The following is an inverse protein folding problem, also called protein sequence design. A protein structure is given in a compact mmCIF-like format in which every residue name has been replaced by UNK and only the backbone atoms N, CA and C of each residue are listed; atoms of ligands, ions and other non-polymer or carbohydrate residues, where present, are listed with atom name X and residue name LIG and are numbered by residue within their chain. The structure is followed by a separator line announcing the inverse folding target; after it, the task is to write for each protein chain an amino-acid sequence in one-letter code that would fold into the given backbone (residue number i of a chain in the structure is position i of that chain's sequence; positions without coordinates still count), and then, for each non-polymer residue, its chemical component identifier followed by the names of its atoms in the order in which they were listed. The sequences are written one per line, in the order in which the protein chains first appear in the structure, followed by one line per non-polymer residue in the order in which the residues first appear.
data_IF_184620921062
#
_entry.id   IF_184620921062
#
_cell.length_a   1.000
_cell.length_b   1.000
_cell.length_c   1.000
_cell.angle_alpha   90.00
_cell.angle_beta   90.00
_cell.angle_gamma   90.00
#
_symmetry.space_group_name_H-M   'P 1'
#
loop_
_entity.id
_entity.type
_entity.pdbx_description
1 polymer ?
#
# COMPACT_ATOMS: atom_id res chain seq x y z
N UNK A 1 1.60 4.99 -2.68
CA UNK A 1 0.43 5.39 -2.40
C UNK A 1 -0.16 4.09 -1.82
N UNK A 2 -1.58 4.20 -0.65
CA UNK A 2 -2.03 3.45 -0.48
C UNK A 2 -3.83 3.54 -1.13
N UNK A 3 -4.75 2.54 -1.64
CA UNK A 3 -6.05 3.00 -2.27
C UNK A 3 -6.85 2.16 -1.19
N UNK A 4 -8.45 2.60 -1.22
CA UNK A 4 -9.21 2.32 0.20
C UNK A 4 -10.44 1.65 -0.13
N UNK A 5 -10.72 0.50 -0.07
CA UNK A 5 -11.84 -0.42 -0.18
C UNK A 5 -12.30 -0.55 1.16
N UNK A 6 -13.48 -0.82 1.37
CA UNK A 6 -14.37 -1.52 2.26
C UNK A 6 -13.80 -0.75 3.54
N UNK A 7 -13.04 0.29 3.57
CA UNK A 7 -12.84 1.21 5.12
C UNK A 7 -11.09 0.72 4.68
N UNK A 8 -10.52 0.03 4.43
CA UNK A 8 -9.24 -0.38 4.39
C UNK A 8 -8.44 0.29 3.00
N UNK A 9 -7.31 0.92 3.83
CA UNK A 9 -5.99 1.02 2.95
C UNK A 9 -5.47 -0.19 2.32
N UNK A 10 -4.97 -0.47 1.61
CA UNK A 10 -4.65 -1.72 0.43
C UNK A 10 -3.23 -1.27 0.07
N UNK A 11 -2.07 -1.92 0.12
CA UNK A 11 -1.03 -1.46 -0.47
C UNK A 11 -0.41 -1.95 -2.27
N UNK A 12 -0.10 -1.34 -3.08
CA UNK A 12 0.22 -1.65 -4.35
C UNK A 12 1.29 -2.25 -4.96
N UNK A 13 1.59 -2.75 -5.67
CA UNK A 13 2.67 -3.42 -5.57
C UNK A 13 3.93 -2.39 -6.30
N UNK A 14 5.23 -2.31 -5.86
CA UNK A 14 5.87 -1.60 -6.05
C UNK A 14 6.20 -1.34 -7.54
N UNK A 15 5.87 -1.10 -8.58
CA UNK A 15 6.47 -1.37 -9.94
C UNK A 15 6.42 0.16 -10.68
N UNK A 16 5.11 0.63 -10.31
CA UNK A 16 5.44 2.62 -11.28
C UNK A 16 4.02 2.85 -9.91
N UNK A 17 4.39 4.17 -9.95
CA UNK A 17 3.81 5.29 -9.42
C UNK A 17 2.47 5.30 -9.73
N UNK A 18 1.03 4.88 -8.86
CA UNK A 18 -0.36 4.91 -9.32
C UNK A 18 -0.76 6.12 -9.39
N UNK A 19 -1.13 6.11 -10.18
CA UNK A 19 -2.27 7.01 -11.08
C UNK A 19 -3.62 7.37 -11.28
N UNK A 20 -4.43 8.61 -10.47
CA UNK A 20 -5.78 8.09 -10.62
C UNK A 20 -6.32 7.80 -11.96
N UNK A 21 -7.79 7.03 -12.24
CA UNK A 21 -8.13 6.37 -13.00
C UNK A 21 -7.72 5.23 -13.61
N UNK A 22 -6.27 4.93 -12.64
CA UNK A 22 -5.79 3.32 -12.96
C UNK A 22 -6.48 2.16 -12.38
N UNK A 23 -7.12 0.92 -13.02
CA UNK A 23 -7.53 -0.17 -11.85
C UNK A 23 -6.02 -1.07 -12.28
N UNK A 24 -5.95 -1.54 -10.90
CA UNK A 24 -4.66 -2.12 -10.38
C UNK A 24 -4.85 -3.14 -9.14
N UNK A 25 -3.94 -4.01 -9.26
CA UNK A 25 -4.30 -5.27 -8.48
C UNK A 25 -3.28 -4.52 -6.87
N UNK A 26 -3.59 -5.31 -6.03
CA UNK A 26 -2.98 -4.85 -4.51
C UNK A 26 -2.63 -6.37 -3.90
N UNK A 27 -1.40 -5.53 -3.17
CA UNK A 27 -0.62 -7.10 -2.55
C UNK A 27 -1.36 -8.05 -2.00
N UNK A 28 -2.77 -7.84 -1.28
CA UNK A 28 -3.59 -8.98 -1.02
C UNK A 28 -4.45 -9.55 -2.04
N UNK A 29 -4.24 -9.31 -3.56
CA UNK A 29 -5.38 -9.72 -4.58
C UNK A 29 -6.23 -8.85 -4.70
N UNK A 30 -6.84 -8.26 -4.18
CA UNK A 30 -7.77 -7.33 -5.18
C UNK A 30 -7.23 -6.54 -5.76
N UNK A 31 -8.63 -6.06 -6.43
CA UNK A 31 -8.29 -5.24 -7.90
C UNK A 31 -9.46 -3.78 -7.57
N UNK A 32 -8.40 -3.12 -7.92
CA UNK A 32 -8.95 -1.61 -7.17
C UNK A 32 -9.05 -0.60 -8.60
N UNK A 33 -10.05 0.06 -8.01
CA UNK A 33 -10.02 1.53 -9.34
C UNK A 33 -9.37 2.31 -8.18
N UNK A 34 -8.03 2.95 -9.06
CA UNK A 34 -7.47 4.48 -7.91
C UNK A 34 -7.92 5.30 -7.87
N UNK A 35 -8.93 5.97 -7.03
CA UNK A 35 -9.30 7.29 -7.00
C UNK A 35 -8.33 8.46 -6.52
N UNK A 36 -9.05 9.32 -6.39
CA UNK A 36 -8.35 10.09 -5.54
C UNK A 36 -8.50 9.95 -4.03
N UNK A 37 -7.93 9.51 -3.01
CA UNK A 37 -7.94 9.68 -1.64
C UNK A 37 -8.83 11.05 -1.30
N UNK A 38 -10.32 10.66 0.07
CA UNK A 38 -10.35 11.92 0.85
C UNK A 38 -9.45 11.76 2.06
N UNK A 39 -9.66 12.56 2.56
CA UNK A 39 -9.54 12.61 4.53
C UNK A 39 -9.66 11.65 4.74
N UNK A 40 -11.12 11.02 4.69
CA UNK A 40 -11.29 9.92 5.45
C UNK A 40 -10.64 8.71 5.22
N UNK A 41 -10.27 8.73 4.03
CA UNK A 41 -9.32 7.44 2.92
C UNK A 41 -8.29 7.19 4.03
N UNK A 42 -6.97 8.26 4.33
CA UNK A 42 -6.47 8.87 4.74
C UNK A 42 -6.39 7.97 6.76
N UNK A 43 -7.47 7.83 7.49
CA UNK A 43 -7.93 7.41 8.70
C UNK A 43 -8.19 6.09 8.81
N UNK A 44 -8.55 5.62 7.39
CA UNK A 44 -9.09 4.04 7.25
C UNK A 44 -7.41 3.18 8.17
N UNK A 45 -8.02 2.23 8.80
CA UNK A 45 -6.77 1.00 8.81
C UNK A 45 -6.17 0.42 7.75
N UNK A 46 -5.41 0.20 8.10
CA UNK A 46 -4.49 -1.28 6.55
C UNK A 46 -4.95 -2.46 6.82
N UNK A 47 -5.68 -2.56 5.48
CA UNK A 47 -5.67 -4.47 5.40
C UNK A 47 -4.20 -4.67 5.92
N UNK A 48 -4.07 -5.93 6.74
CA UNK A 48 -3.18 -6.65 7.54
C UNK A 48 -2.54 -7.40 6.92
N UNK A 49 -3.31 -8.15 5.84
CA UNK A 49 -2.50 -8.88 4.79
C UNK A 49 -1.74 -7.94 3.61
N UNK A 50 -1.78 -6.90 3.54
CA UNK A 50 -1.34 -5.30 2.71
C UNK A 50 -0.08 -4.80 3.36
N UNK A 51 -0.36 -4.71 4.85
CA UNK A 51 0.66 -4.35 5.26
C UNK A 51 1.71 -5.46 5.93
N UNK A 52 1.72 -6.79 5.69
CA UNK A 52 2.66 -7.84 6.37
C UNK A 52 3.71 -7.80 5.32
N UNK A 53 3.01 -7.66 4.10
CA UNK A 53 3.68 -7.89 2.90
C UNK A 53 4.48 -6.76 2.31
N UNK A 54 3.73 -5.71 2.42
CA UNK A 54 4.47 -4.68 2.17
C UNK A 54 5.87 -4.09 3.31
N UNK A 55 5.76 -4.46 4.54
CA UNK A 55 7.08 -4.61 5.54
C UNK A 55 7.60 -5.44 5.29
N UNK A 56 7.41 -6.77 5.30
CA UNK A 56 8.65 -7.81 4.45
C UNK A 56 9.09 -7.23 3.05
N UNK A 57 8.45 -6.66 1.79
CA UNK A 57 9.08 -6.24 0.95
C UNK A 57 9.95 -4.86 1.18
N UNK A 58 9.71 -3.90 2.41
CA UNK A 58 10.49 -3.27 2.69
C UNK A 58 11.59 -3.61 3.85
N UNK A 59 11.55 -4.49 4.20
CA UNK A 59 12.63 -5.07 5.06
C UNK A 59 13.67 -5.66 3.71
N UNK A 60 13.38 -6.07 2.93
CA UNK A 60 14.11 -6.69 1.33
C UNK A 60 14.94 -5.31 0.83
N UNK A 61 14.32 -4.31 0.71
CA UNK A 61 14.32 -3.56 -0.74
C UNK A 61 15.53 -2.80 0.45
N UNK A 62 14.96 -2.17 1.97
CA UNK A 62 16.13 -1.41 2.69
C UNK A 62 16.77 -2.53 3.95
N UNK A 63 17.61 -2.85 3.69
CA UNK A 63 18.59 -3.91 5.14
C UNK A 63 18.34 -3.14 6.03
N UNK A 64 18.70 -3.39 7.18
CA UNK A 64 18.62 -2.47 8.55
C UNK A 64 19.85 -1.33 8.18
N UNK A 65 19.48 -0.31 8.34
CA UNK A 65 20.56 0.49 8.71
C UNK A 65 21.59 0.14 9.65
N UNK A 66 22.70 -0.10 9.46
CA UNK A 66 23.23 -0.13 10.67
C UNK A 66 23.26 1.13 11.56
N UNK A 67 22.41 1.14 12.83
CA UNK A 67 22.35 2.18 13.62
C UNK A 67 23.63 2.18 14.91
N UNK A 68 24.95 2.07 14.56
CA UNK A 68 26.30 2.56 15.23
C UNK A 68 25.69 3.69 15.17
N UNK A 69 25.44 4.38 16.47
CA UNK A 69 25.78 5.69 17.05
C UNK A 69 26.60 5.39 18.07
#
# INVERSE_FOLDING_TARGET
MTAVIRSLRHALHPTEPPHPGQCRETLCGETIDLGKPTAIDWLSPTCDTCWLTATATGDRLHPPRDRTR
#
